data_IF_392115025983
#
_entry.id   IF_392115025983
#
_cell.length_a   1.000
_cell.length_b   1.000
_cell.length_c   1.000
_cell.angle_alpha   90.00
_cell.angle_beta   90.00
_cell.angle_gamma   90.00
#
_symmetry.space_group_name_H-M   'P 1'
#
loop_
_entity.id
_entity.type
_entity.pdbx_description
1 polymer ?
#
# COMPACT_ATOMS: atom_id res chain seq x y z
N UNK A 1 113.92 6.15 50.60
CA UNK A 1 112.56 6.49 50.77
C UNK A 1 112.20 7.54 49.42
N UNK A 2 110.73 7.11 48.87
CA UNK A 2 110.28 6.24 48.02
C UNK A 2 109.34 6.68 47.05
N UNK A 3 109.98 6.84 45.57
CA UNK A 3 109.38 6.80 44.60
C UNK A 3 107.97 6.13 43.81
N UNK A 4 107.81 5.51 45.27
CA UNK A 4 106.36 4.85 44.95
C UNK A 4 105.38 5.61 45.95
N UNK A 5 106.10 6.59 47.17
CA UNK A 5 104.80 7.29 47.64
C UNK A 5 104.31 8.02 46.54
N UNK A 6 105.62 9.18 45.73
CA UNK A 6 105.46 9.96 45.13
C UNK A 6 104.26 10.09 44.16
N UNK A 7 104.48 8.35 43.46
CA UNK A 7 103.24 8.01 42.47
C UNK A 7 102.18 8.18 42.99
N UNK A 8 101.86 7.15 44.14
CA UNK A 8 100.79 6.88 45.04
C UNK A 8 99.75 8.04 45.07
N UNK A 9 101.04 9.77 45.49
CA UNK A 9 99.71 11.42 46.35
C UNK A 9 99.67 11.23 44.56
N UNK A 10 100.60 11.63 43.50
CA UNK A 10 100.15 11.96 42.32
C UNK A 10 98.91 11.22 41.19
N UNK A 11 99.04 10.15 41.41
CA UNK A 11 98.04 9.39 40.50
C UNK A 11 96.83 8.87 41.11
N UNK A 12 96.53 8.91 42.41
CA UNK A 12 95.64 8.29 43.43
C UNK A 12 94.10 8.98 43.34
N UNK A 13 94.31 10.71 42.69
CA UNK A 13 93.38 11.46 42.51
C UNK A 13 93.00 11.51 41.66
N UNK A 14 93.60 10.98 40.02
CA UNK A 14 92.99 10.64 38.63
C UNK A 14 92.56 9.36 38.81
N UNK A 15 92.50 8.63 39.08
CA UNK A 15 92.51 7.50 39.02
C UNK A 15 90.68 7.38 39.91
N UNK A 16 90.31 8.09 41.16
CA UNK A 16 89.25 7.94 41.54
C UNK A 16 88.60 9.22 40.61
N UNK A 17 88.56 9.95 39.86
CA UNK A 17 88.11 10.96 39.71
C UNK A 17 87.75 10.08 37.92
N UNK A 18 88.59 9.08 37.16
CA UNK A 18 88.28 7.89 36.60
C UNK A 18 87.02 7.03 36.95
N UNK A 19 87.25 6.60 37.92
CA UNK A 19 86.10 5.92 38.27
C UNK A 19 84.83 6.14 38.80
N UNK A 20 85.01 7.22 39.52
CA UNK A 20 83.45 8.58 39.45
C UNK A 20 82.92 8.78 38.21
N UNK A 21 83.66 8.64 36.88
CA UNK A 21 83.20 9.53 35.85
C UNK A 21 82.83 8.12 34.86
N UNK A 22 83.02 6.62 35.15
CA UNK A 22 82.53 5.75 35.10
C UNK A 22 81.04 5.57 35.32
N UNK A 23 81.54 5.42 36.67
CA UNK A 23 80.33 5.17 37.39
C UNK A 23 79.07 6.17 37.21
N UNK A 24 79.19 7.87 36.90
CA UNK A 24 78.33 8.34 36.41
C UNK A 24 77.62 7.72 34.89
N UNK A 25 78.34 7.47 33.83
CA UNK A 25 78.16 7.17 32.62
C UNK A 25 77.49 5.78 32.74
N UNK A 26 78.01 4.85 33.50
CA UNK A 26 76.94 3.74 34.06
C UNK A 26 75.55 4.12 33.95
N UNK A 27 75.33 4.91 35.26
CA UNK A 27 74.06 5.20 35.63
C UNK A 27 73.03 6.09 35.00
N UNK A 28 74.50 6.60 33.47
CA UNK A 28 73.16 7.88 32.24
C UNK A 28 72.76 6.39 31.69
N UNK A 29 73.67 5.65 31.58
CA UNK A 29 73.57 4.54 30.21
C UNK A 29 71.98 3.40 30.67
N UNK A 30 72.22 3.04 31.89
CA UNK A 30 71.32 2.43 33.08
C UNK A 30 69.38 3.18 32.76
N UNK A 31 69.92 4.53 32.90
CA UNK A 31 68.53 5.92 32.71
C UNK A 31 68.05 5.32 31.14
N UNK A 32 69.24 5.61 30.35
CA UNK A 32 68.85 5.27 28.88
C UNK A 32 68.05 4.17 28.27
N UNK A 33 68.68 2.86 29.14
CA UNK A 33 67.58 1.70 28.30
C UNK A 33 66.39 1.21 29.37
N UNK A 34 66.25 2.13 30.22
CA UNK A 34 65.12 1.97 31.12
C UNK A 34 63.97 2.56 30.44
N UNK A 35 64.34 4.04 29.69
CA UNK A 35 63.25 4.66 28.98
C UNK A 35 62.96 4.29 27.81
N UNK A 36 63.85 3.65 27.01
CA UNK A 36 63.78 2.74 25.94
C UNK A 36 63.05 1.50 26.02
N UNK A 37 63.31 0.78 27.17
CA UNK A 37 62.37 -0.39 27.46
C UNK A 37 60.40 -0.06 27.25
N UNK A 38 60.46 1.19 27.99
CA UNK A 38 59.05 2.20 27.96
C UNK A 38 58.52 2.43 26.68
N UNK A 39 59.44 3.27 25.94
CA UNK A 39 59.02 3.31 24.60
C UNK A 39 58.61 1.98 23.87
N UNK A 40 59.14 1.22 23.61
CA UNK A 40 59.33 -0.11 23.00
C UNK A 40 57.68 -0.66 23.86
N UNK A 41 57.62 -0.89 24.98
CA UNK A 41 56.14 -1.16 25.69
C UNK A 41 54.80 -0.27 24.73
N UNK A 42 54.79 0.92 25.25
CA UNK A 42 54.18 1.95 24.36
C UNK A 42 53.94 1.54 22.75
N UNK A 43 54.76 1.44 22.46
CA UNK A 43 55.12 0.99 20.91
C UNK A 43 54.29 -0.36 20.62
N UNK A 44 54.33 -1.18 21.00
CA UNK A 44 54.07 -2.69 20.61
C UNK A 44 52.19 -2.24 21.30
N UNK A 45 52.14 -1.49 22.85
CA UNK A 45 50.70 -1.08 23.07
C UNK A 45 49.83 -0.40 21.73
N UNK A 46 50.33 0.13 21.60
CA UNK A 46 49.99 1.45 20.12
C UNK A 46 49.40 0.70 18.64
N UNK A 47 50.46 -0.13 18.54
CA UNK A 47 50.76 -1.02 17.17
C UNK A 47 49.72 -2.53 17.27
N UNK A 48 49.70 -2.93 18.73
CA UNK A 48 48.33 -3.86 19.01
C UNK A 48 46.92 -3.16 19.30
N UNK A 49 46.71 -1.58 19.01
CA UNK A 49 44.99 -1.31 18.56
C UNK A 49 44.41 -1.80 17.83
N UNK A 50 43.43 -2.22 17.54
CA UNK A 50 42.37 -3.19 16.54
C UNK A 50 42.27 -1.54 16.18
N UNK A 51 42.49 -0.80 15.68
CA UNK A 51 42.86 0.59 14.40
C UNK A 51 42.15 -0.24 13.25
N UNK A 52 42.05 -1.00 12.67
CA UNK A 52 42.11 -1.40 11.46
C UNK A 52 40.87 -2.19 10.90
N UNK A 53 40.72 -3.11 12.55
CA UNK A 53 39.28 -3.69 12.39
C UNK A 53 38.02 -2.62 12.70
N UNK A 54 38.52 -1.84 13.71
CA UNK A 54 37.37 -0.67 13.78
C UNK A 54 37.15 -0.07 12.57
N UNK A 55 37.50 0.36 11.77
CA UNK A 55 37.26 1.05 10.33
C UNK A 55 36.71 0.40 9.39
N UNK A 56 36.89 -1.21 9.42
CA UNK A 56 36.30 -2.29 8.38
C UNK A 56 34.51 -1.99 8.85
N UNK A 57 34.64 -2.24 10.32
CA UNK A 57 33.32 -2.03 10.85
C UNK A 57 32.26 -0.64 10.78
N UNK A 58 33.12 0.27 10.38
CA UNK A 58 32.87 1.35 10.38
C UNK A 58 32.21 1.76 8.90
N UNK A 59 33.27 1.39 8.10
CA UNK A 59 32.64 1.02 6.87
C UNK A 59 31.59 -0.16 6.48
N UNK A 60 31.29 -0.77 6.92
CA UNK A 60 30.24 -1.65 6.69
C UNK A 60 28.93 -1.24 7.49
N UNK A 61 28.70 -0.60 8.35
CA UNK A 61 27.77 0.23 9.16
C UNK A 61 27.52 1.39 8.22
N UNK A 62 28.34 2.04 7.36
CA UNK A 62 27.99 3.25 6.25
C UNK A 62 27.32 2.39 5.28
N UNK A 63 27.72 0.97 4.52
CA UNK A 63 27.30 0.82 3.66
C UNK A 63 25.74 0.36 3.97
N UNK A 64 25.83 -0.36 5.00
CA UNK A 64 24.22 -0.34 5.46
C UNK A 64 23.53 0.25 5.37
N UNK A 65 24.09 1.57 6.40
CA UNK A 65 23.32 2.78 6.57
C UNK A 65 22.76 3.65 4.65
N UNK A 66 23.52 3.11 3.92
CA UNK A 66 23.60 4.14 2.52
C UNK A 66 22.21 3.40 2.03
N UNK A 67 22.69 1.76 2.39
CA UNK A 67 21.24 0.72 1.05
C UNK A 67 19.97 0.56 2.02
N UNK A 68 20.27 1.00 3.55
CA UNK A 68 18.95 1.32 3.93
C UNK A 68 17.90 2.41 3.63
N UNK A 69 18.87 3.66 3.54
CA UNK A 69 18.29 4.82 3.17
C UNK A 69 17.65 4.83 1.49
N UNK A 70 17.95 3.95 0.80
CA UNK A 70 17.77 4.04 -0.27
C UNK A 70 15.99 3.14 -0.39
N UNK A 71 16.32 2.24 0.52
CA UNK A 71 15.10 1.20 0.40
C UNK A 71 13.82 1.68 0.80
N UNK A 72 14.04 2.69 2.06
CA UNK A 72 13.28 3.79 2.66
C UNK A 72 12.65 4.85 1.85
N UNK A 73 13.27 5.33 0.72
CA UNK A 73 13.55 6.33 -1.00
C UNK A 73 12.28 5.45 -1.52
N UNK A 74 12.51 4.22 -1.81
CA UNK A 74 11.27 3.26 -2.78
C UNK A 74 10.12 3.12 -1.82
N UNK A 75 10.10 2.80 -0.61
CA UNK A 75 9.22 2.66 0.21
C UNK A 75 8.11 3.91 0.00
N UNK A 76 8.79 5.08 -0.05
CA UNK A 76 7.94 6.03 0.01
C UNK A 76 7.92 6.70 -0.87
N UNK A 77 8.11 5.93 -1.83
CA UNK A 77 7.44 6.25 -3.11
C UNK A 77 6.77 5.51 -3.45
N UNK A 78 6.38 4.31 -3.27
CA UNK A 78 5.07 3.15 -3.41
C UNK A 78 3.99 3.55 -2.07
N UNK A 79 4.01 4.06 -1.15
CA UNK A 79 3.36 4.57 -0.02
C UNK A 79 2.65 5.99 -0.88
N UNK A 80 3.81 6.75 -1.46
CA UNK A 80 2.62 7.98 -2.49
C UNK A 80 1.53 7.54 -2.95
N UNK A 81 2.05 6.72 -3.80
CA UNK A 81 1.14 6.21 -5.25
C UNK A 81 0.20 5.43 -4.76
N UNK A 82 0.15 4.59 -3.51
CA UNK A 82 -1.22 4.00 -2.57
C UNK A 82 -2.12 4.84 -2.45
N UNK A 83 -1.53 6.28 -1.54
CA UNK A 83 -2.12 7.14 -1.09
C UNK A 83 -2.95 7.82 -2.32
N UNK A 84 -2.49 8.14 -3.19
CA UNK A 84 -2.93 8.69 -4.56
C UNK A 84 -4.52 7.78 -4.78
N UNK A 85 -4.10 6.91 -5.08
CA UNK A 85 -4.88 5.40 -5.40
C UNK A 85 -6.33 5.58 -4.39
N UNK A 86 -5.77 5.36 -3.29
CA UNK A 86 -6.50 5.33 -2.30
C UNK A 86 -7.60 6.82 -2.20
N UNK A 87 -7.26 7.69 -2.89
CA UNK A 87 -7.83 8.99 -2.78
C UNK A 87 -9.40 8.98 -4.32
N UNK A 88 -8.54 8.39 -5.08
CA UNK A 88 -9.06 7.93 -6.21
C UNK A 88 -10.68 6.46 -5.56
N UNK A 89 -10.20 5.86 -4.94
CA UNK A 89 -11.35 4.93 -4.71
C UNK A 89 -12.19 5.48 -3.70
N UNK A 90 -12.20 6.83 -2.59
CA UNK A 90 -12.76 7.48 -1.94
C UNK A 90 -13.70 8.24 -2.58
N UNK A 91 -13.49 8.57 -4.17
CA UNK A 91 -14.29 9.58 -5.03
C UNK A 91 -15.39 8.38 -5.40
N UNK A 92 -14.81 7.04 -5.62
CA UNK A 92 -15.63 6.49 -6.29
C UNK A 92 -17.00 5.33 -5.49
N UNK A 93 -16.16 5.09 -4.31
CA UNK A 93 -17.24 5.23 -2.82
C UNK A 93 -18.36 5.66 -2.90
N UNK A 94 -17.66 7.23 -2.78
CA UNK A 94 -19.14 8.59 -2.69
C UNK A 94 -19.79 8.56 -3.60
N UNK A 95 -19.66 8.00 -5.41
CA UNK A 95 -20.16 8.01 -6.31
C UNK A 95 -21.41 6.77 -6.66
N UNK A 96 -20.52 5.79 -5.83
CA UNK A 96 -21.73 4.54 -5.68
C UNK A 96 -22.42 4.76 -4.10
N UNK A 97 -22.31 5.09 -2.96
CA UNK A 97 -23.22 5.46 -2.36
C UNK A 97 -24.36 6.42 -2.75
N UNK A 98 -23.97 7.10 -3.18
CA UNK A 98 -25.27 8.48 -4.01
C UNK A 98 -25.83 7.45 -5.19
N UNK A 99 -25.07 6.64 -5.67
CA UNK A 99 -26.57 6.10 -6.66
C UNK A 99 -26.93 5.23 -5.67
N UNK A 100 -26.71 4.30 -4.71
CA UNK A 100 -27.40 3.60 -3.45
C UNK A 100 -28.78 4.38 -2.67
N UNK A 101 -28.22 5.69 -2.99
CA UNK A 101 -29.48 6.46 -1.83
C UNK A 101 -30.48 6.39 -2.94
N UNK A 102 -30.15 7.07 -4.14
CA UNK A 102 -31.09 7.14 -5.03
C UNK A 102 -32.02 6.26 -5.52
N UNK A 103 -31.59 4.90 -5.54
CA UNK A 103 -32.36 3.66 -5.75
C UNK A 103 -33.34 3.57 -4.43
N UNK A 104 -32.88 3.50 -3.18
CA UNK A 104 -33.31 3.43 -2.58
C UNK A 104 -34.20 4.20 -2.16
N UNK A 105 -34.53 5.58 -2.82
CA UNK A 105 -35.48 6.61 -2.81
C UNK A 105 -36.73 6.01 -3.57
N UNK A 106 -35.87 5.67 -4.99
CA UNK A 106 -36.72 4.90 -5.90
C UNK A 106 -37.85 4.20 -5.17
N UNK A 107 -37.32 3.13 -4.44
CA UNK A 107 -37.81 1.81 -3.82
C UNK A 107 -38.70 2.51 -3.17
N UNK A 108 -38.54 3.13 -2.18
CA UNK A 108 -39.70 3.87 -1.02
C UNK A 108 -40.72 4.14 -1.22
N UNK A 109 -40.33 5.45 -2.78
CA UNK A 109 -41.39 5.90 -3.40
C UNK A 109 -42.74 4.53 -4.12
N UNK A 110 -41.91 3.45 -4.43
CA UNK A 110 -42.52 2.58 -5.09
C UNK A 110 -43.21 1.99 -4.30
N UNK A 111 -43.00 1.26 -3.19
CA UNK A 111 -43.22 1.09 -1.71
C UNK A 111 -44.87 1.64 -1.68
N UNK A 112 -44.38 3.30 -1.24
CA UNK A 112 -45.52 4.03 -1.03
C UNK A 112 -46.74 3.98 -2.42
N UNK A 113 -46.73 4.16 -3.24
CA UNK A 113 -47.43 3.90 -4.28
C UNK A 113 -48.23 2.72 -4.72
N UNK A 114 -47.61 1.36 -4.78
CA UNK A 114 -48.26 0.26 -4.35
C UNK A 114 -48.79 -0.21 -3.12
N UNK A 115 -48.51 0.64 -2.23
CA UNK A 115 -49.87 0.70 -0.97
C UNK A 115 -51.05 1.54 -1.08
N UNK A 116 -50.81 2.98 -1.56
CA UNK A 116 -51.83 3.64 -2.04
C UNK A 116 -52.94 2.73 -3.36
N UNK A 117 -52.60 2.08 -3.94
CA UNK A 117 -53.85 0.86 -4.70
C UNK A 117 -54.31 0.28 -4.27
N UNK A 118 -54.40 -0.36 -3.33
CA UNK A 118 -55.01 -1.26 -3.06
C UNK A 118 -56.06 -0.99 -1.65
N UNK A 119 -56.04 0.57 -1.82
CA UNK A 119 -57.25 0.67 -1.03
C UNK A 119 -58.93 0.43 -1.28
N UNK A 120 -59.12 0.05 -2.41
CA UNK A 120 -60.35 0.37 -3.04
C UNK A 120 -60.89 -0.73 -3.99
N UNK A 121 -60.77 -2.08 -3.78
CA UNK A 121 -61.10 -3.34 -4.38
C UNK A 121 -60.53 -4.52 -3.73
N UNK A 122 -61.86 -5.53 -3.03
CA UNK A 122 -61.49 -6.86 -2.55
C UNK A 122 -61.22 -7.39 -3.89
N UNK A 123 -60.41 -7.41 -4.61
CA UNK A 123 -60.28 -8.45 -6.18
C UNK A 123 -58.81 -9.50 -5.37
N UNK A 124 -59.19 -10.70 -5.00
CA UNK A 124 -58.53 -12.03 -4.75
C UNK A 124 -56.86 -11.81 -5.31
N UNK A 125 -56.54 -11.82 -3.57
CA UNK A 125 -54.52 -11.83 -3.71
C UNK A 125 -54.06 -12.75 -4.48
N UNK A 126 -55.00 -13.76 -5.71
CA UNK A 126 -54.28 -14.68 -6.64
C UNK A 126 -53.94 -14.27 -7.89
N UNK A 127 -53.27 -14.00 -8.63
CA UNK A 127 -52.48 -14.39 -9.49
C UNK A 127 -53.85 -13.47 -10.80
N UNK A 128 -52.88 -12.54 -11.46
CA UNK A 128 -53.38 -12.44 -13.37
C UNK A 128 -52.61 -10.92 -13.21
N UNK A 129 -51.95 -9.90 -12.59
CA UNK A 129 -51.47 -8.73 -12.94
C UNK A 129 -49.95 -8.69 -12.67
N UNK A 130 -49.12 -8.61 -12.95
CA UNK A 130 -48.14 -8.18 -12.22
C UNK A 130 -48.40 -6.51 -11.99
N UNK A 131 -47.33 -6.66 -10.13
CA UNK A 131 -48.20 -5.01 -10.44
C UNK A 131 -47.18 -3.97 -10.94
N UNK A 132 -46.05 -4.09 -12.10
CA UNK A 132 -45.93 -3.90 -12.49
C UNK A 132 -46.64 -3.88 -14.31
N UNK A 133 -47.17 -2.52 -14.63
CA UNK A 133 -47.86 -2.94 -16.72
C UNK A 133 -46.71 -1.95 -16.96
N UNK A 134 -46.45 -2.04 -17.88
CA UNK A 134 -46.01 -1.19 -19.07
C UNK A 134 -46.92 0.10 -19.60
N UNK A 135 -46.50 1.05 -19.66
CA UNK A 135 -47.63 1.97 -20.24
C UNK A 135 -47.56 2.05 -21.76
N UNK A 136 -49.11 2.58 -22.07
CA UNK A 136 -49.15 2.21 -23.82
C UNK A 136 -48.09 3.10 -24.32
N UNK A 137 -47.72 4.16 -23.66
CA UNK A 137 -46.49 4.93 -24.94
C UNK A 137 -45.16 4.42 -24.80
N UNK A 138 -45.11 3.68 -23.16
CA UNK A 138 -44.10 2.61 -22.77
C UNK A 138 -43.93 1.41 -24.34
N UNK A 139 -44.93 0.82 -24.04
CA UNK A 139 -45.22 -0.60 -25.64
C UNK A 139 -44.87 -0.08 -27.22
N UNK A 140 -45.17 2.05 -27.02
CA UNK A 140 -45.46 2.14 -28.83
C UNK A 140 -43.41 1.98 -28.60
N UNK A 141 -42.53 2.49 -27.28
CA UNK A 141 -41.23 2.55 -27.84
C UNK A 141 -40.40 1.16 -27.91
N UNK A 142 -41.13 0.32 -26.77
CA UNK A 142 -40.51 -1.03 -27.23
C UNK A 142 -40.61 -1.49 -28.48
N UNK A 143 -41.72 -1.06 -28.95
CA UNK A 143 -41.66 -1.47 -30.50
C UNK A 143 -41.07 -1.04 -31.65
N UNK A 144 -40.95 0.03 -31.25
CA UNK A 144 -40.23 1.52 -31.85
C UNK A 144 -38.52 1.19 -31.82
N UNK A 145 -38.05 0.74 -31.42
CA UNK A 145 -36.65 0.15 -30.75
C UNK A 145 -36.84 -1.42 -30.74
N UNK A 146 -37.44 -2.07 -30.84
CA UNK A 146 -37.42 -3.78 -31.14
C UNK A 146 -36.88 -4.30 -29.99
N UNK A 147 -37.17 -3.80 -28.88
CA UNK A 147 -36.96 -4.34 -26.92
C UNK A 147 -36.98 -5.64 -27.42
N UNK A 148 -38.11 -6.15 -27.99
CA UNK A 148 -38.79 -7.50 -27.78
C UNK A 148 -37.76 -8.60 -28.58
N UNK A 149 -36.84 -8.16 -29.75
CA UNK A 149 -36.02 -8.73 -30.55
C UNK A 149 -34.74 -9.12 -29.87
N UNK A 150 -34.57 -7.70 -28.97
CA UNK A 150 -33.35 -7.71 -28.00
C UNK A 150 -33.19 -8.78 -26.95
N UNK A 151 -34.45 -9.19 -26.17
CA UNK A 151 -34.47 -9.60 -25.12
C UNK A 151 -34.47 -10.81 -25.73
N UNK A 152 -35.36 -12.00 -26.47
CA UNK A 152 -35.33 -12.84 -26.87
C UNK A 152 -33.76 -13.24 -27.63
N UNK A 153 -33.59 -12.47 -28.30
CA UNK A 153 -31.78 -12.52 -28.80
C UNK A 153 -31.03 -12.87 -27.87
N UNK A 154 -31.45 -12.11 -26.25
CA UNK A 154 -30.43 -12.23 -25.33
C UNK A 154 -30.99 -13.57 -23.84
N UNK A 155 -31.99 -14.09 -24.37
CA UNK A 155 -33.33 -14.69 -23.39
C UNK A 155 -32.54 -16.07 -22.73
N UNK A 156 -31.58 -16.70 -23.45
CA UNK A 156 -30.61 -17.95 -23.00
C UNK A 156 -29.40 -17.25 -21.87
N UNK A 157 -28.82 -16.27 -22.02
CA UNK A 157 -28.36 -15.58 -21.00
C UNK A 157 -28.83 -14.83 -20.03
N UNK A 158 -30.23 -14.57 -20.01
CA UNK A 158 -31.01 -13.80 -19.07
C UNK A 158 -31.33 -15.29 -18.02
N UNK A 159 -31.54 -16.50 -19.00
CA UNK A 159 -32.00 -17.11 -17.76
C UNK A 159 -31.07 -17.91 -16.84
N UNK A 160 -29.84 -18.01 -17.89
CA UNK A 160 -28.63 -18.40 -16.60
C UNK A 160 -28.16 -17.10 -16.00
N UNK A 161 -28.30 -15.92 -16.15
CA UNK A 161 -28.19 -15.25 -15.15
C UNK A 161 -29.07 -15.37 -13.77
N UNK A 162 -30.36 -15.52 -13.98
CA UNK A 162 -31.46 -15.96 -13.30
C UNK A 162 -31.14 -17.21 -12.69
N UNK A 163 -30.63 -18.18 -12.88
CA UNK A 163 -30.41 -19.60 -12.23
C UNK A 163 -29.30 -19.69 -11.37
N UNK A 164 -28.38 -18.89 -11.85
CA UNK A 164 -26.74 -18.44 -11.41
C UNK A 164 -27.19 -17.91 -9.86
N UNK A 165 -27.97 -16.52 -9.81
CA UNK A 165 -27.97 -15.82 -8.96
C UNK A 165 -29.18 -15.80 -7.96
N UNK A 166 -30.51 -16.28 -8.26
CA UNK A 166 -31.24 -16.78 -7.27
C UNK A 166 -31.57 -18.13 -6.75
N UNK A 167 -31.75 -18.09 -5.46
CA UNK A 167 -32.15 -19.10 -4.76
C UNK A 167 -33.12 -19.82 -4.80
N UNK A 168 -34.21 -19.08 -4.60
CA UNK A 168 -35.60 -18.96 -5.04
C UNK A 168 -36.11 -18.61 -6.32
N UNK A 169 -37.00 -19.40 -6.77
CA UNK A 169 -37.37 -19.05 -8.24
C UNK A 169 -39.16 -18.70 -8.18
N UNK A 170 -39.46 -18.36 -7.46
CA UNK A 170 -40.65 -17.84 -7.19
C UNK A 170 -40.96 -16.31 -8.55
N UNK A 171 -42.07 -16.31 -8.85
CA UNK A 171 -42.31 -15.20 -9.75
C UNK A 171 -42.28 -13.67 -9.23
N UNK A 172 -42.21 -13.74 -8.09
CA UNK A 172 -41.93 -12.60 -7.80
C UNK A 172 -40.52 -11.86 -6.87
N UNK A 173 -39.69 -12.88 -6.95
CA UNK A 173 -37.66 -12.92 -6.67
C UNK A 173 -37.02 -12.53 -7.64
N UNK A 174 -37.96 -13.32 -8.92
CA UNK A 174 -37.14 -13.55 -9.95
C UNK A 174 -37.61 -11.75 -10.55
N UNK A 175 -39.40 -11.04 -10.75
CA UNK A 175 -39.52 -9.81 -10.76
C UNK A 175 -38.05 -8.72 -10.26
N UNK A 176 -38.14 -8.74 -8.82
CA UNK A 176 -37.56 -7.77 -7.84
C UNK A 176 -36.48 -7.85 -8.26
N UNK A 177 -35.58 -8.90 -8.20
CA UNK A 177 -34.51 -9.53 -9.08
C UNK A 177 -33.90 -9.05 -10.64
N UNK A 178 -34.62 -8.71 -11.54
CA UNK A 178 -34.65 -8.58 -12.71
C UNK A 178 -34.38 -6.79 -12.71
N UNK A 179 -35.96 -5.96 -11.63
CA UNK A 179 -35.63 -4.81 -11.51
C UNK A 179 -34.33 -4.47 -11.16
N UNK A 180 -33.97 -4.39 -9.72
CA UNK A 180 -32.90 -4.43 -9.24
C UNK A 180 -31.77 -4.40 -10.11
N UNK A 181 -31.50 -5.57 -10.59
CA UNK A 181 -29.88 -6.38 -11.39
C UNK A 181 -30.11 -5.13 -12.94
N UNK A 182 -31.37 -4.86 -13.66
CA UNK A 182 -31.27 -4.23 -14.95
C UNK A 182 -30.91 -3.24 -15.21
N UNK A 183 -31.10 -2.65 -13.72
CA UNK A 183 -30.48 -0.84 -13.51
C UNK A 183 -28.80 -0.65 -13.31
N UNK A 184 -28.51 -1.83 -12.62
CA UNK A 184 -27.09 -2.07 -12.10
C UNK A 184 -25.81 -2.39 -13.45
N UNK A 185 -26.51 -3.71 -13.89
CA UNK A 185 -25.86 -4.13 -15.24
C UNK A 185 -26.73 -4.38 -16.28
N UNK A 186 -27.13 -3.34 -16.91
CA UNK A 186 -27.66 -3.62 -18.26
C UNK A 186 -26.98 -4.57 -19.27
N UNK A 187 -25.42 -4.88 -18.98
CA UNK A 187 -25.12 -5.46 -19.92
C UNK A 187 -24.94 -6.97 -19.51
N UNK A 188 -25.74 -7.48 -19.16
CA UNK A 188 -25.88 -8.83 -18.66
C UNK A 188 -27.45 -9.10 -19.70
N UNK A 189 -27.87 -7.96 -19.32
CA UNK A 189 -29.49 -7.97 -20.26
C UNK A 189 -29.87 -8.18 -21.67
N UNK A 190 -28.64 -6.95 -22.42
CA UNK A 190 -28.79 -6.70 -23.32
C UNK A 190 -27.06 -6.60 -24.03
N UNK A 191 -26.79 -6.71 -25.26
CA UNK A 191 -25.86 -7.12 -26.13
C UNK A 191 -25.39 -5.61 -26.06
N UNK A 192 -24.01 -5.06 -26.13
CA UNK A 192 -23.45 -3.61 -26.14
C UNK A 192 -24.11 -2.54 -27.26
N UNK A 193 -24.31 -3.12 -28.25
CA UNK A 193 -24.97 -2.85 -29.39
C UNK A 193 -26.61 -1.90 -29.36
N UNK A 194 -27.13 -2.89 -28.57
CA UNK A 194 -28.82 -2.82 -28.48
C UNK A 194 -28.69 -2.09 -27.29
N UNK A 195 -27.50 -1.83 -26.32
CA UNK A 195 -27.44 -0.91 -24.80
C UNK A 195 -27.28 0.56 -25.63
N UNK A 196 -26.76 0.31 -26.32
CA UNK A 196 -26.16 1.94 -26.78
C UNK A 196 -27.68 2.21 -27.63
N UNK A 197 -28.16 1.40 -28.40
CA UNK A 197 -29.39 1.97 -29.49
C UNK A 197 -30.38 2.65 -28.41
N UNK A 198 -30.40 1.90 -27.03
CA UNK A 198 -31.68 2.21 -25.78
C UNK A 198 -31.23 3.98 -25.15
N UNK A 199 -29.66 3.74 -24.94
CA UNK A 199 -29.01 5.14 -24.53
C UNK A 199 -29.52 6.45 -25.24
N UNK A 200 -28.98 6.15 -26.79
CA UNK A 200 -28.99 6.80 -27.78
C UNK A 200 -30.81 7.29 -28.14
N UNK A 201 -31.89 6.41 -27.66
CA UNK A 201 -32.80 7.51 -27.61
C UNK A 201 -33.43 8.09 -26.82
N UNK A 202 -33.09 7.34 -25.39
CA UNK A 202 -33.28 8.06 -24.47
C UNK A 202 -32.69 9.41 -23.99
N UNK A 203 -31.16 9.22 -24.76
CA UNK A 203 -30.84 10.68 -24.80
C UNK A 203 -31.35 11.78 -26.07
N UNK A 204 -31.94 11.34 -26.79
CA UNK A 204 -32.87 12.43 -27.49
C UNK A 204 -34.30 12.89 -27.30
N UNK A 205 -34.89 11.95 -26.72
CA UNK A 205 -36.30 12.00 -26.01
C UNK A 205 -36.68 12.81 -24.36
N UNK A 206 -35.34 13.17 -23.91
CA UNK A 206 -35.20 13.26 -22.87
C UNK A 206 -36.07 12.95 -21.20
N UNK A 207 -36.70 11.92 -21.54
CA UNK A 207 -37.48 11.38 -20.40
C UNK A 207 -37.03 10.15 -19.93
N UNK A 208 -37.05 9.40 -18.68
CA UNK A 208 -37.15 8.42 -17.90
C UNK A 208 -38.65 7.30 -18.42
N UNK A 209 -38.22 6.52 -19.39
CA UNK A 209 -39.01 5.53 -19.77
C UNK A 209 -40.01 4.52 -18.95
N UNK A 210 -39.57 5.00 -17.75
CA UNK A 210 -40.40 4.19 -16.79
C UNK A 210 -41.46 5.41 -15.76
N UNK A 211 -42.52 5.07 -15.51
CA UNK A 211 -43.45 5.75 -14.71
C UNK A 211 -44.20 5.19 -13.63
N UNK A 212 -43.78 5.74 -12.43
CA UNK A 212 -44.75 5.52 -11.20
C UNK A 212 -45.58 5.47 -11.40
#
# INVERSE_FOLDING_TARGET
MNAVICYLITFAPITVIAIWALIYVFRIFRRITKDYDKIQETKEKVDNLPCDSHVKNIDSILSHQNSFKNEIGEVKTSVFSMREKMGGHGEDIVKITTSIDYIRQIMDTFIQNSQKSNKGTKKRLTQTQSPLSITKYGYGIMEKLGIYEMIDANWSNICYYIEENLKSKNPYDIQQFLIESIAVFPDKFLKNNDLNTVKLEAYKEGRLYFHI
#
